data_IF_715903088632
#
_entry.id   IF_715903088632
#
_cell.length_a   1.000
_cell.length_b   1.000
_cell.length_c   1.000
_cell.angle_alpha   90.00
_cell.angle_beta   90.00
_cell.angle_gamma   90.00
#
_symmetry.space_group_name_H-M   'P 1'
#
loop_
_entity.id
_entity.type
_entity.pdbx_description
1 polymer ?
#
# COMPACT_ATOMS: atom_id res chain seq x y z
N UNK A 1 15.10 -2.89 11.80
CA UNK A 1 15.13 -5.09 11.44
C UNK A 1 14.72 -4.90 10.20
N UNK A 2 15.13 -6.08 9.71
CA UNK A 2 14.86 -6.88 8.55
C UNK A 2 13.52 -7.43 7.98
N UNK A 3 12.74 -7.15 6.87
CA UNK A 3 11.70 -8.01 6.42
C UNK A 3 11.19 -8.18 5.22
N UNK A 4 10.72 -9.43 4.98
CA UNK A 4 10.36 -9.65 3.73
C UNK A 4 9.50 -8.82 3.06
N UNK A 5 9.00 -8.16 1.75
CA UNK A 5 8.01 -7.11 1.77
C UNK A 5 7.00 -7.99 0.52
N UNK A 6 5.87 -7.67 0.48
CA UNK A 6 5.27 -7.89 -0.75
C UNK A 6 4.81 -6.44 -1.29
N UNK A 7 4.35 -6.43 -2.46
CA UNK A 7 3.70 -5.40 -3.53
C UNK A 7 2.01 -5.75 -3.32
N UNK A 8 1.13 -5.24 -2.88
CA UNK A 8 -0.22 -5.12 -3.49
C UNK A 8 -0.76 -3.90 -3.95
N UNK A 9 -1.66 -3.99 -4.90
CA UNK A 9 -2.29 -3.23 -5.57
C UNK A 9 -3.32 -2.47 -4.31
N UNK A 10 -4.38 -1.63 -4.34
CA UNK A 10 -5.10 -0.88 -4.01
C UNK A 10 -6.28 -1.52 -5.06
N UNK A 11 -7.25 -1.67 -4.05
CA UNK A 11 -7.45 -1.36 -2.86
C UNK A 11 -7.36 -2.36 -1.70
N UNK A 12 -6.70 -3.78 -2.05
CA UNK A 12 -6.42 -4.22 -1.67
C UNK A 12 -5.63 -4.59 -0.45
N UNK A 13 -4.41 -3.74 -0.36
CA UNK A 13 -3.25 -3.45 0.12
C UNK A 13 -4.04 -2.71 1.86
N UNK A 14 -5.33 -1.92 0.99
CA UNK A 14 -6.03 -0.82 2.57
C UNK A 14 -7.22 -1.89 3.27
N UNK A 15 -7.43 -3.07 2.06
CA UNK A 15 -8.18 -4.25 2.90
C UNK A 15 -7.33 -5.14 3.74
N UNK A 16 -6.22 -5.71 3.21
CA UNK A 16 -5.44 -6.19 4.30
C UNK A 16 -4.85 -5.77 5.59
N UNK A 17 -4.65 -4.23 5.58
CA UNK A 17 -4.07 -3.37 6.77
C UNK A 17 -5.02 -3.15 7.64
N UNK A 18 -6.27 -3.13 6.93
CA UNK A 18 -7.85 -3.24 7.88
C UNK A 18 -8.38 -3.80 8.53
N UNK A 19 -7.78 -5.22 8.34
CA UNK A 19 -8.14 -7.28 8.59
C UNK A 19 -9.54 -7.12 7.96
N UNK A 20 -10.13 -6.30 6.29
CA UNK A 20 -10.90 -7.15 5.88
C UNK A 20 -10.61 -8.13 5.37
N UNK A 21 -9.26 -7.80 4.62
CA UNK A 21 -9.27 -8.98 3.49
C UNK A 21 -8.05 -10.13 4.67
N UNK A 22 -8.55 -11.24 4.96
CA UNK A 22 -7.74 -12.76 5.48
C UNK A 22 -6.95 -13.40 4.70
N UNK A 23 -7.52 -13.28 3.60
CA UNK A 23 -6.99 -14.72 2.66
C UNK A 23 -6.40 -13.80 1.54
N UNK A 24 -4.71 -13.56 1.34
CA UNK A 24 -4.29 -13.32 0.38
C UNK A 24 -4.18 -14.29 -0.94
N UNK A 25 -4.47 -13.82 -2.11
CA UNK A 25 -4.95 -14.70 -3.31
C UNK A 25 -3.42 -14.62 -4.43
N UNK A 26 -2.96 -15.52 -4.85
CA UNK A 26 -1.77 -15.34 -5.69
C UNK A 26 -1.69 -16.49 -7.31
N UNK A 27 -1.20 -16.20 -8.42
CA UNK A 27 -1.48 -17.42 -9.59
C UNK A 27 -0.06 -18.44 -9.08
N UNK A 28 1.05 -17.58 -8.29
CA UNK A 28 2.44 -18.75 -7.75
C UNK A 28 2.28 -18.89 -5.80
N UNK A 29 3.11 -19.74 -5.84
CA UNK A 29 3.11 -19.34 -4.10
C UNK A 29 4.16 -18.95 -2.99
N UNK A 30 4.19 -17.63 -3.55
CA UNK A 30 5.32 -17.01 -3.48
C UNK A 30 5.70 -16.70 -2.19
N UNK A 31 4.53 -17.00 -1.45
CA UNK A 31 4.15 -16.55 0.21
C UNK A 31 4.30 -17.66 0.97
N UNK A 32 4.70 -18.89 0.73
CA UNK A 32 4.85 -20.16 0.80
C UNK A 32 5.88 -20.30 2.07
N UNK A 33 7.00 -19.81 1.28
CA UNK A 33 8.28 -19.56 2.31
C UNK A 33 8.26 -18.93 2.75
N UNK A 34 7.10 -18.08 3.28
CA UNK A 34 7.16 -17.02 4.67
C UNK A 34 6.06 -17.35 5.86
N UNK A 35 5.43 -18.79 5.63
CA UNK A 35 4.98 -19.27 6.70
C UNK A 35 5.43 -18.97 8.31
N UNK A 36 4.61 -18.40 9.23
CA UNK A 36 5.06 -17.85 10.46
C UNK A 36 5.95 -17.23 10.78
N UNK A 37 6.07 -16.06 9.70
CA UNK A 37 6.73 -14.35 9.19
C UNK A 37 5.79 -13.73 9.32
N UNK A 38 6.34 -12.42 10.20
CA UNK A 38 6.01 -11.11 9.67
C UNK A 38 6.34 -10.69 8.34
N UNK A 39 5.58 -10.30 7.35
CA UNK A 39 6.48 -9.72 6.35
C UNK A 39 5.47 -7.92 6.45
N UNK A 40 5.99 -7.03 5.57
CA UNK A 40 6.09 -5.81 5.02
C UNK A 40 5.30 -5.62 3.96
N UNK A 41 3.97 -4.74 4.21
CA UNK A 41 2.92 -4.78 3.33
C UNK A 41 3.47 -3.31 2.03
N UNK A 42 3.99 -3.37 1.34
CA UNK A 42 4.08 -2.21 0.22
C UNK A 42 3.17 -1.74 -0.36
N UNK A 43 2.69 -0.57 -1.21
CA UNK A 43 1.15 0.00 -1.97
C UNK A 43 2.24 0.30 -3.41
N UNK A 44 1.78 -0.85 -4.14
CA UNK A 44 1.67 -0.59 -5.27
C UNK A 44 1.14 1.00 -6.02
N UNK A 45 2.09 1.35 -6.68
CA UNK A 45 1.53 2.72 -7.56
C UNK A 45 0.63 2.43 -8.37
N UNK A 46 -0.07 1.55 -9.31
CA UNK A 46 -1.09 1.20 -10.33
C UNK A 46 -2.01 0.00 -9.20
N UNK A 47 -3.50 0.56 -9.52
CA UNK A 47 -4.50 0.12 -8.66
C UNK A 47 -4.65 -1.31 -9.51
N UNK A 48 -5.66 -2.14 -8.72
CA UNK A 48 -5.90 -3.50 -9.39
C UNK A 48 -7.26 -2.71 -10.39
N UNK A 49 -7.35 -3.38 -11.10
CA UNK A 49 -7.98 -2.70 -12.65
C UNK A 49 -9.36 -3.75 -12.57
N UNK A 50 -9.98 -4.50 -11.52
CA UNK A 50 -11.19 -4.95 -11.16
C UNK A 50 -11.94 -4.39 -10.00
N UNK A 51 -13.59 -4.35 -10.79
CA UNK A 51 -14.35 -3.35 -9.27
C UNK A 51 -15.10 -4.77 -8.85
N UNK A 52 -14.96 -5.92 -8.98
CA UNK A 52 -16.09 -7.09 -8.53
C UNK A 52 -15.86 -6.93 -7.04
N UNK A 53 -14.83 -6.41 -6.36
CA UNK A 53 -14.63 -6.53 -4.76
C UNK A 53 -15.77 -5.24 -4.49
N UNK A 54 -16.22 -4.49 -5.07
CA UNK A 54 -17.37 -3.60 -4.40
C UNK A 54 -18.42 -4.25 -4.30
N UNK A 55 -18.54 -5.20 -4.62
CA UNK A 55 -19.76 -5.90 -4.55
C UNK A 55 -20.24 -7.28 -3.69
N UNK A 56 -18.88 -7.29 -3.45
CA UNK A 56 -18.31 -8.54 -2.06
C UNK A 56 -18.46 -7.43 -1.00
N UNK A 57 -18.04 -6.53 -0.57
CA UNK A 57 -18.22 -5.89 0.19
C UNK A 57 -19.71 -5.41 0.71
N UNK A 58 -20.43 -5.31 -0.03
CA UNK A 58 -21.61 -4.48 -0.18
C UNK A 58 -22.59 -5.78 0.22
N UNK A 59 -22.57 -6.88 -0.57
CA UNK A 59 -23.57 -8.32 -0.97
C UNK A 59 -23.25 -9.21 0.65
N UNK A 60 -22.03 -9.35 0.44
CA UNK A 60 -21.52 -10.67 1.16
C UNK A 60 -21.06 -9.82 2.83
N UNK A 61 -20.27 -9.06 2.95
CA UNK A 61 -19.60 -8.31 4.26
C UNK A 61 -20.92 -7.57 5.18
N UNK A 62 -21.83 -7.31 3.96
CA UNK A 62 -22.72 -6.13 4.32
C UNK A 62 -22.90 -4.74 4.55
N UNK A 63 -21.73 -4.01 4.22
CA UNK A 63 -20.76 -2.80 4.16
C UNK A 63 -22.25 -1.79 3.26
N UNK A 64 -22.40 -0.76 3.91
CA UNK A 64 -22.53 0.54 3.79
C UNK A 64 -22.13 1.50 2.67
N UNK A 65 -22.84 1.98 1.43
CA UNK A 65 -21.44 2.59 0.84
C UNK A 65 -20.51 3.61 1.43
N UNK A 66 -21.40 4.42 2.88
CA UNK A 66 -20.10 4.92 3.33
C UNK A 66 -19.34 4.44 4.14
N UNK A 67 -19.90 3.74 5.10
CA UNK A 67 -18.52 2.49 5.14
C UNK A 67 -17.94 1.93 4.27
N UNK A 68 -18.01 1.56 3.00
CA UNK A 68 -17.21 1.12 1.98
C UNK A 68 -16.13 2.32 1.81
N UNK A 69 -16.57 3.68 1.87
CA UNK A 69 -15.91 5.40 1.31
C UNK A 69 -15.05 5.48 2.29
N UNK A 70 -15.48 4.85 3.64
CA UNK A 70 -14.62 5.16 5.14
C UNK A 70 -13.41 3.83 4.96
N UNK A 71 -13.19 2.91 4.66
CA UNK A 71 -12.78 2.19 4.36
C UNK A 71 -11.52 1.98 3.48
N UNK A 72 -12.04 2.80 2.51
CA UNK A 72 -10.99 3.44 0.99
C UNK A 72 -10.61 4.50 1.25
N UNK A 73 -10.85 5.31 2.40
CA UNK A 73 -10.08 6.70 2.79
C UNK A 73 -9.26 5.99 3.67
N UNK A 74 -9.37 5.07 4.50
CA UNK A 74 -8.56 4.60 6.03
C UNK A 74 -7.70 3.88 5.05
N UNK A 75 -7.58 3.09 4.22
CA UNK A 75 -6.52 2.71 3.17
C UNK A 75 -6.12 3.39 2.13
N UNK A 76 -5.87 4.35 1.88
CA UNK A 76 -5.32 5.62 1.66
C UNK A 76 -4.82 6.68 2.29
N UNK A 77 -4.93 6.33 3.80
CA UNK A 77 -4.47 7.46 4.97
C UNK A 77 -2.94 8.02 4.96
N UNK A 78 -2.05 7.06 4.27
CA UNK A 78 -0.75 7.13 3.81
C UNK A 78 -0.29 7.78 2.76
N UNK A 79 -1.26 7.56 1.60
CA UNK A 79 -1.31 7.63 0.41
C UNK A 79 -0.20 6.48 -0.16
N UNK A 80 -0.24 6.70 -1.78
CA UNK A 80 0.37 5.96 -2.65
C UNK A 80 2.13 6.81 -2.92
N UNK A 81 2.40 7.39 -1.19
CA UNK A 81 2.98 8.91 -1.78
C UNK A 81 3.34 9.31 -0.54
N UNK A 82 4.24 8.48 0.59
CA UNK A 82 5.16 9.13 1.35
C UNK A 82 6.13 10.40 0.94
N UNK A 83 5.96 11.29 1.61
CA UNK A 83 7.16 12.45 1.35
C UNK A 83 8.59 11.41 1.70
N UNK A 84 9.68 10.66 0.84
CA UNK A 84 10.73 11.02 0.49
C UNK A 84 11.38 12.31 0.67
N UNK A 85 11.70 12.51 2.10
CA UNK A 85 13.56 13.86 2.24
C UNK A 85 13.94 13.78 0.98
N UNK A 86 14.02 12.45 0.19
CA UNK A 86 14.86 12.83 -1.01
C UNK A 86 14.18 13.68 -1.97
N UNK A 87 12.83 14.19 -1.96
CA UNK A 87 12.20 15.75 -2.48
C UNK A 87 13.34 16.84 -2.65
N UNK A 88 14.24 17.04 -1.35
CA UNK A 88 14.76 18.04 -1.51
C UNK A 88 16.25 17.90 -2.22
N UNK A 89 16.58 17.23 -2.96
CA UNK A 89 17.71 16.99 -3.63
C UNK A 89 17.57 17.73 -5.05
N UNK A 90 16.33 18.02 -5.46
CA UNK A 90 15.77 18.84 -6.67
C UNK A 90 16.45 20.23 -5.85
N UNK A 91 15.92 21.23 -4.92
CA UNK A 91 16.19 21.89 -4.61
C UNK A 91 17.66 22.42 -4.34
N UNK A 92 18.70 21.75 -4.13
CA UNK A 92 20.28 21.46 -4.13
C UNK A 92 20.98 21.86 -5.28
N UNK A 93 20.19 21.70 -6.50
CA UNK A 93 20.74 22.38 -7.64
C UNK A 93 20.24 23.54 -8.26
N UNK A 94 19.45 24.19 -7.80
CA UNK A 94 18.88 25.27 -7.81
C UNK A 94 19.81 26.19 -6.97
N UNK A 95 20.56 26.00 -5.64
CA UNK A 95 20.88 26.92 -4.99
C UNK A 95 23.21 26.89 -5.48
N UNK A 96 23.32 26.12 -6.50
CA UNK A 96 24.35 26.41 -7.17
C UNK A 96 24.67 27.35 -8.06
N UNK A 97 23.73 27.73 -8.92
CA UNK A 97 23.59 28.54 -10.19
C UNK A 97 23.76 30.19 -9.55
N UNK A 98 23.90 30.68 -8.21
CA UNK A 98 23.99 31.96 -8.16
C UNK A 98 25.40 32.33 -7.88
N UNK A 99 26.02 32.24 -8.94
CA UNK A 99 27.16 33.70 -9.17
C UNK A 99 27.53 33.75 -10.86
N UNK A 100 26.66 34.71 -11.35
CA UNK A 100 27.65 35.02 -12.71
C UNK A 100 26.14 36.12 -13.29
N UNK A 101 26.43 37.22 -12.91
CA UNK A 101 25.66 38.51 -13.32
C UNK A 101 25.04 38.79 -14.77
N UNK A 102 23.86 39.34 -14.82
CA UNK A 102 23.38 39.54 -16.15
C UNK A 102 21.43 39.44 -16.24
N UNK A 103 21.42 40.32 -15.89
CA UNK A 103 20.33 41.69 -16.21
C UNK A 103 18.85 40.96 -16.73
N UNK A 104 18.46 40.04 -15.78
CA UNK A 104 17.32 38.77 -16.54
C UNK A 104 15.89 38.91 -15.38
N UNK A 105 16.03 39.63 -14.26
CA UNK A 105 15.61 39.78 -12.70
C UNK A 105 13.74 39.64 -12.99
N UNK A 106 13.14 39.57 -13.50
CA UNK A 106 11.93 40.33 -13.62
C UNK A 106 10.77 38.89 -14.13
N UNK A 107 11.18 38.27 -14.54
CA UNK A 107 10.73 36.47 -15.06
C UNK A 107 10.58 35.50 -14.36
N UNK A 108 11.90 35.29 -13.42
CA UNK A 108 12.06 34.04 -12.75
C UNK A 108 11.54 34.41 -10.85
N UNK A 109 11.44 35.45 -10.72
CA UNK A 109 10.62 35.84 -8.97
C UNK A 109 9.19 35.08 -9.57
N UNK A 110 8.57 35.31 -10.61
CA UNK A 110 7.09 34.49 -10.98
C UNK A 110 6.79 33.30 -10.88
N UNK A 111 7.94 32.44 -11.04
CA UNK A 111 7.62 30.90 -10.89
C UNK A 111 8.43 30.81 -9.87
N UNK A 112 9.18 31.33 -9.33
CA UNK A 112 9.49 30.70 -8.01
C UNK A 112 8.54 30.99 -6.99
N UNK A 113 7.35 32.15 -6.97
CA UNK A 113 6.86 32.69 -6.01
C UNK A 113 4.99 31.52 -6.36
N UNK A 114 5.13 31.70 -8.01
CA UNK A 114 4.10 30.49 -7.95
C UNK A 114 4.19 29.35 -7.17
N UNK A 115 5.39 28.61 -7.68
CA UNK A 115 5.85 26.84 -6.88
C UNK A 115 5.34 27.21 -5.67
N UNK A 116 5.69 28.29 -4.75
CA UNK A 116 5.34 27.99 -2.81
C UNK A 116 4.43 28.42 -3.10
N UNK A 117 3.54 29.38 -3.65
CA UNK A 117 2.06 29.18 -3.42
C UNK A 117 1.53 28.30 -4.01
N UNK A 118 1.71 27.21 -4.91
CA UNK A 118 1.12 25.99 -5.51
C UNK A 118 1.67 24.88 -3.94
N UNK A 119 2.95 25.29 -3.25
CA UNK A 119 3.42 24.43 -2.14
C UNK A 119 2.07 23.88 -1.36
N UNK A 120 1.60 25.88 -1.22
CA UNK A 120 0.95 26.15 0.10
C UNK A 120 -0.55 25.54 -0.11
N UNK A 121 -1.31 25.53 -1.45
CA UNK A 121 -2.86 25.63 -1.59
C UNK A 121 -2.81 23.79 -1.46
N UNK A 122 -1.69 23.12 -1.59
CA UNK A 122 -2.30 21.31 -1.42
C UNK A 122 -2.32 21.19 -2.58
N UNK A 123 -2.20 21.85 -3.97
CA UNK A 123 -2.81 21.46 -5.49
C UNK A 123 -1.78 20.98 -5.92
N UNK A 124 -0.76 20.91 -5.92
CA UNK A 124 0.04 20.11 -6.39
C UNK A 124 -0.43 18.40 -6.45
N UNK A 125 0.14 17.49 -7.11
CA UNK A 125 0.05 16.03 -7.20
C UNK A 125 0.97 15.44 -6.81
N UNK A 126 1.49 15.02 -5.29
CA UNK A 126 2.10 14.90 -4.31
C UNK A 126 2.96 13.85 -4.91
N UNK A 127 4.62 14.04 -5.50
CA UNK A 127 4.69 13.08 -6.40
C UNK A 127 4.55 11.29 -5.58
N UNK A 128 3.93 10.71 -6.35
CA UNK A 128 3.58 9.29 -5.52
C UNK A 128 4.85 8.19 -5.73
N UNK A 129 5.45 8.16 -4.25
CA UNK A 129 6.20 7.24 -3.78
C UNK A 129 5.41 6.62 -2.80
N UNK A 130 5.53 5.27 -3.80
CA UNK A 130 5.24 3.78 -3.21
C UNK A 130 5.73 3.67 -2.06
N UNK A 131 5.36 3.48 -1.24
CA UNK A 131 6.08 2.68 0.03
C UNK A 131 5.33 1.65 0.95
N UNK A 132 6.27 1.19 2.32
CA UNK A 132 5.91 -0.04 3.06
C UNK A 132 4.99 1.09 4.06
N UNK A 133 4.04 0.43 4.57
CA UNK A 133 2.72 1.14 5.30
C UNK A 133 2.61 0.28 5.84
N UNK A 134 2.96 -0.83 6.52
CA UNK A 134 2.44 -2.01 7.72
C UNK A 134 3.14 -3.53 7.78
N UNK A 135 2.63 -4.17 7.95
CA UNK A 135 3.24 -5.39 8.80
C UNK A 135 1.97 -5.93 8.89
N UNK A 136 1.96 -7.85 7.92
CA UNK A 136 1.38 -9.06 8.44
C UNK A 136 1.94 -10.00 8.73
N UNK A 137 1.39 -11.35 9.48
CA UNK A 137 1.84 -12.35 9.92
C UNK A 137 1.33 -13.24 8.74
N UNK A 138 1.98 -13.79 8.40
CA UNK A 138 1.69 -15.16 7.05
C UNK A 138 1.54 -16.28 7.61
N UNK A 139 0.05 -16.92 7.45
CA UNK A 139 0.10 -18.34 7.56
C UNK A 139 0.44 -19.40 6.59
N UNK A 140 -0.38 -20.28 6.83
CA UNK A 140 -0.17 -21.51 5.63
C UNK A 140 -0.64 -20.99 4.24
N UNK A 141 0.15 -21.60 3.52
CA UNK A 141 0.19 -21.17 1.94
C UNK A 141 -0.93 -22.68 1.16
N UNK A 142 -1.97 -22.49 0.56
CA UNK A 142 -2.56 -23.40 -0.66
C UNK A 142 -2.87 -23.34 -1.38
N UNK A 143 -3.11 -24.74 -2.44
CA UNK A 143 -3.72 -24.43 -3.74
C UNK A 143 -4.93 -24.55 -3.30
N UNK A 144 -5.82 -23.66 -3.85
CA UNK A 144 -6.97 -23.74 -3.74
C UNK A 144 -7.80 -24.52 -4.33
N UNK A 145 -8.70 -25.35 -3.24
CA UNK A 145 -8.81 -27.10 -3.62
C UNK A 145 -9.95 -27.16 -4.45
N UNK A 146 -9.87 -28.24 -5.88
CA UNK A 146 -11.06 -28.16 -6.90
C UNK A 146 -12.71 -28.68 -6.58
N UNK A 147 -12.43 -29.18 -5.08
CA UNK A 147 -13.60 -30.14 -4.93
C UNK A 147 -14.36 -29.24 -3.57
N UNK A 148 -14.35 -27.65 -3.25
CA UNK A 148 -15.11 -26.88 -2.32
C UNK A 148 -16.36 -27.31 -2.45
N UNK A 149 -17.16 -27.29 -1.72
CA UNK A 149 -18.22 -27.10 -1.19
C UNK A 149 -18.76 -25.45 -1.68
N UNK A 150 -19.74 -25.42 -2.27
CA UNK A 150 -20.45 -23.96 -2.61
C UNK A 150 -20.04 -22.72 -1.41
N UNK A 151 -20.77 -23.53 0.08
CA UNK A 151 -20.36 -22.46 0.87
C UNK A 151 -19.03 -22.63 1.97
N UNK A 152 -17.87 -23.12 1.81
CA UNK A 152 -16.91 -22.97 1.84
C UNK A 152 -16.22 -22.25 0.62
N UNK A 153 -16.37 -22.42 -0.44
CA UNK A 153 -15.87 -21.66 -1.95
C UNK A 153 -16.15 -20.13 -1.78
N UNK A 154 -17.82 -19.53 -0.91
CA UNK A 154 -18.00 -18.06 -0.81
C UNK A 154 -17.71 -17.91 0.47
N UNK A 155 -17.15 -18.58 1.15
CA UNK A 155 -16.34 -18.36 2.36
C UNK A 155 -14.99 -17.46 2.24
N UNK A 156 -14.45 -18.67 1.51
CA UNK A 156 -13.19 -18.19 0.95
C UNK A 156 -12.93 -16.68 0.26
N UNK A 157 -13.67 -16.73 -0.93
CA UNK A 157 -14.05 -15.64 -1.12
C UNK A 157 -14.53 -14.01 -0.44
N UNK A 158 -15.00 -14.67 0.15
CA UNK A 158 -15.57 -13.12 1.27
C UNK A 158 -14.36 -13.20 2.06
N UNK A 159 -13.66 -13.26 2.47
CA UNK A 159 -12.31 -13.93 3.29
C UNK A 159 -11.31 -13.08 2.42
N UNK A 160 -11.04 -13.38 1.49
CA UNK A 160 -10.46 -13.21 0.14
C UNK A 160 -10.81 -11.64 -0.19
N UNK A 161 -12.35 -11.05 -0.71
CA UNK A 161 -13.02 -9.98 -0.87
C UNK A 161 -12.82 -10.49 -2.20
N UNK A 162 -12.38 -11.66 -3.08
CA UNK A 162 -12.38 -11.72 -4.49
C UNK A 162 -12.98 -13.14 -5.10
N UNK A 163 -13.41 -13.31 -6.05
CA UNK A 163 -14.21 -14.20 -6.92
C UNK A 163 -13.44 -14.94 -7.60
N UNK A 164 -13.82 -15.59 -8.03
CA UNK A 164 -12.81 -16.91 -9.31
C UNK A 164 -11.56 -17.08 -8.84
N UNK A 165 -11.46 -17.83 -7.09
CA UNK A 165 -9.93 -18.42 -6.68
C UNK A 165 -10.04 -19.66 -7.36
N UNK A 166 -10.47 -20.36 -8.62
CA UNK A 166 -9.96 -21.93 -8.82
C UNK A 166 -7.97 -21.27 -9.65
N UNK A 167 -7.32 -22.24 -9.40
CA UNK A 167 -6.24 -22.69 -9.61
C UNK A 167 -5.40 -21.51 -8.71
N UNK A 168 -5.46 -20.38 -7.66
CA UNK A 168 -4.81 -19.98 -6.97
C UNK A 168 -4.28 -20.28 -5.87
N UNK A 169 -3.22 -19.46 -5.49
CA UNK A 169 -2.74 -19.88 -4.17
C UNK A 169 -3.27 -19.08 -2.75
N UNK A 170 -4.26 -19.57 -1.82
CA UNK A 170 -4.47 -18.69 -0.76
C UNK A 170 -3.28 -18.73 0.57
N UNK A 171 -3.41 -17.70 0.89
CA UNK A 171 -2.42 -17.59 1.98
C UNK A 171 -3.22 -17.25 3.26
N UNK A 172 -3.02 -17.40 4.50
CA UNK A 172 -3.82 -17.19 5.53
C UNK A 172 -2.82 -15.80 6.00
N UNK A 173 -3.50 -14.31 6.23
CA UNK A 173 -2.77 -13.22 7.33
C UNK A 173 -3.87 -13.04 8.12
N UNK A 174 -2.37 -13.03 9.16
CA UNK A 174 -3.21 -12.24 10.15
C UNK A 174 -2.32 -11.12 10.61
N UNK A 175 -3.19 -10.40 12.38
CA UNK A 175 -2.59 -9.86 12.89
C UNK A 175 -1.51 -8.04 11.95
N UNK A 176 -2.69 -7.90 10.81
CA UNK A 176 -2.24 -6.64 10.41
C UNK A 176 -2.22 -5.05 10.96
N UNK A 177 -1.05 -4.68 10.69
CA UNK A 177 -0.57 -3.65 11.87
C UNK A 177 0.13 -2.61 10.82
N UNK A 178 -0.65 -1.12 10.92
CA UNK A 178 0.10 0.08 10.35
C UNK A 178 1.33 0.42 11.08
N UNK A 179 2.24 0.65 10.07
CA UNK A 179 3.43 1.41 10.90
C UNK A 179 3.21 2.72 11.14
N UNK A 180 3.58 3.51 12.07
CA UNK A 180 3.23 4.66 12.80
C UNK A 180 3.51 5.71 12.00
N UNK A 181 4.86 5.62 10.88
CA UNK A 181 4.54 6.91 9.89
C UNK A 181 5.11 5.16 8.41
N UNK A 182 5.35 6.07 7.38
CA UNK A 182 5.35 5.26 6.06
C UNK A 182 6.75 5.43 5.27
N UNK A 183 7.21 4.66 4.83
CA UNK A 183 8.25 4.41 4.60
C UNK A 183 8.53 4.77 3.26
N UNK A 184 9.13 5.59 2.08
CA UNK A 184 9.14 5.51 0.89
C UNK A 184 10.10 4.91 0.25
N UNK A 185 9.46 4.34 -0.63
CA UNK A 185 10.46 3.08 -1.55
C UNK A 185 9.78 2.24 -2.75
N UNK A 186 10.91 2.11 -3.83
CA UNK A 186 10.24 1.50 -4.90
C UNK A 186 9.73 -0.54 -3.92
N UNK A 187 8.62 -0.57 -5.68
CA UNK A 187 8.31 -2.18 -4.88
C UNK A 187 9.47 -2.74 -5.72
N UNK A 188 10.04 -4.05 -4.80
CA UNK A 188 10.84 -5.06 -5.65
C UNK A 188 9.71 -5.91 -6.41
N UNK A 189 10.56 -7.09 -6.99
CA UNK A 189 10.02 -8.09 -7.76
C UNK A 189 9.75 -9.33 -6.77
N UNK A 190 8.52 -10.10 -6.53
CA UNK A 190 8.28 -10.96 -5.91
C UNK A 190 8.16 -10.39 -4.22
N UNK A 191 8.74 -10.74 -3.80
CA UNK A 191 8.97 -10.96 -1.90
C UNK A 191 10.28 -10.37 -2.03
N UNK A 192 10.83 -9.09 -1.60
CA UNK A 192 12.20 -8.59 -1.16
C UNK A 192 12.14 -8.23 -0.14
N UNK A 193 13.20 -7.88 0.43
CA UNK A 193 14.02 -7.61 1.61
C UNK A 193 13.60 -6.08 1.68
N UNK A 194 13.30 -5.83 3.06
CA UNK A 194 12.94 -4.25 3.58
C UNK A 194 13.78 -3.70 4.77
N UNK A 195 13.88 -2.56 5.01
CA UNK A 195 14.37 -2.37 6.54
C UNK A 195 13.84 -1.31 7.09
N UNK A 196 13.03 -1.55 8.26
CA UNK A 196 12.07 -0.95 9.17
C UNK A 196 12.62 -0.49 10.60
N UNK A 197 12.60 0.67 10.58
CA UNK A 197 13.45 1.63 11.45
C UNK A 197 12.39 1.08 13.11
N UNK A 198 12.76 0.14 14.09
CA UNK A 198 12.10 -0.32 14.54
C UNK A 198 11.15 1.19 15.99
N UNK A 199 11.33 2.05 15.82
CA UNK A 199 10.32 2.86 16.31
C UNK A 199 9.17 3.23 15.12
N UNK A 200 9.11 2.68 14.39
CA UNK A 200 8.40 2.46 13.04
C UNK A 200 7.27 1.29 13.49
N UNK A 201 7.76 0.68 14.23
CA UNK A 201 6.93 -0.74 14.37
C UNK A 201 5.91 -0.64 15.81
N UNK A 202 4.43 -1.12 15.08
CA UNK A 202 3.53 -0.65 16.56
C UNK A 202 3.96 -1.86 17.35
N UNK A 203 4.29 -1.43 18.87
CA UNK A 203 3.88 -2.34 20.11
C UNK A 203 2.58 -2.77 19.97
N UNK A 204 2.66 -4.16 19.47
CA UNK A 204 1.29 -5.20 19.58
C UNK A 204 0.01 -5.14 20.50
N UNK A 205 0.18 -3.99 20.83
CA UNK A 205 -1.37 -3.95 21.49
C UNK A 205 -2.47 -2.51 20.97
N UNK A 206 -3.41 -3.06 20.31
CA UNK A 206 -4.44 -2.08 19.72
C UNK A 206 -5.42 -2.92 20.52
N UNK A 207 -5.93 -2.80 21.83
CA UNK A 207 -6.69 -3.67 22.30
C UNK A 207 -8.52 -3.42 21.58
#
# INVERSE_FOLDING_TARGET
MQFGCLSFRQPYAGFVLNGVKTVETRWRPVLSGHRNRTIAIHIAHRDWDGATWRELLLQRLGMTPTQIQALLQEGEKYGRGVIADECVRVHTRIGAAETMGGTRDRLWVGVASSLRLLLASGAMPRPHCPGVLGLVDVGDTLLCPADLAPEELLELETQAVLTGLEQKYLTALSNPRWLLEPIPGKGGKDVFQVDIPEHLIPSGQEA
#
